data_IF_239280397953
#
_entry.id   IF_239280397953
#
_cell.length_a   1.000
_cell.length_b   1.000
_cell.length_c   1.000
_cell.angle_alpha   90.00
_cell.angle_beta   90.00
_cell.angle_gamma   90.00
#
_symmetry.space_group_name_H-M   'P 1'
#
loop_
_entity.id
_entity.type
_entity.pdbx_description
1 polymer ?
#
# COMPACT_ATOMS: atom_id res chain seq x y z
N UNK A 1 -0.26 30.49 -2.49
CA UNK A 1 0.19 30.56 -1.07
C UNK A 1 1.87 30.32 -0.83
N UNK A 2 2.69 29.59 -1.18
CA UNK A 2 3.65 29.46 -0.82
C UNK A 2 4.70 31.17 -1.11
N UNK A 3 4.68 31.23 -2.43
CA UNK A 3 5.11 32.75 -2.96
C UNK A 3 4.72 33.87 -2.36
N UNK A 4 3.32 33.83 -1.66
CA UNK A 4 2.78 34.88 -1.10
C UNK A 4 3.27 34.77 0.45
N UNK A 5 3.36 33.95 1.32
CA UNK A 5 4.10 33.85 2.46
C UNK A 5 5.82 34.33 2.40
N UNK A 6 6.46 33.91 1.48
CA UNK A 6 7.75 34.46 1.05
C UNK A 6 7.60 35.95 1.18
N UNK A 7 6.71 36.56 0.01
CA UNK A 7 6.33 37.78 -0.31
C UNK A 7 6.06 39.02 0.94
N UNK A 8 5.64 38.07 1.76
CA UNK A 8 5.25 38.66 3.49
C UNK A 8 6.39 38.70 4.34
N UNK A 9 7.54 38.06 4.23
CA UNK A 9 8.72 38.12 4.30
C UNK A 9 8.77 36.55 5.19
N UNK A 10 7.85 36.29 5.25
CA UNK A 10 7.91 34.47 6.23
C UNK A 10 9.13 33.77 5.58
N UNK A 11 9.99 33.12 6.62
CA UNK A 11 11.37 32.56 6.32
C UNK A 11 11.01 31.08 6.01
N UNK A 12 11.80 29.91 6.03
CA UNK A 12 11.63 28.68 5.81
C UNK A 12 12.03 28.16 6.84
N UNK A 13 12.56 28.77 7.86
CA UNK A 13 12.56 27.92 9.48
C UNK A 13 11.86 28.51 9.99
N UNK A 14 10.34 29.66 9.75
CA UNK A 14 9.18 29.85 10.65
C UNK A 14 8.54 28.48 9.87
N UNK A 15 8.61 28.14 8.68
CA UNK A 15 7.62 26.85 8.17
C UNK A 15 8.06 26.11 8.89
N UNK A 16 8.84 25.63 9.00
CA UNK A 16 9.98 24.25 9.69
C UNK A 16 9.53 24.44 11.38
N UNK A 17 9.30 25.29 12.32
CA UNK A 17 9.18 25.25 13.04
C UNK A 17 7.50 25.13 13.31
N UNK A 18 6.45 25.64 12.70
CA UNK A 18 5.65 25.35 12.24
C UNK A 18 5.20 24.00 12.43
N UNK A 19 5.55 23.40 11.46
CA UNK A 19 5.41 22.18 10.80
C UNK A 19 5.62 20.94 11.99
N UNK A 20 6.83 21.52 12.69
CA UNK A 20 7.67 20.61 13.90
C UNK A 20 6.41 20.42 14.94
N UNK A 21 5.59 21.89 15.61
CA UNK A 21 4.50 21.80 16.25
C UNK A 21 3.18 21.23 15.90
N UNK A 22 3.22 20.94 14.65
CA UNK A 22 1.93 19.79 14.08
C UNK A 22 2.00 18.79 14.97
N UNK A 23 0.80 18.77 15.55
CA UNK A 23 0.68 17.08 17.07
C UNK A 23 0.64 15.80 15.78
N UNK A 24 1.29 14.92 15.84
CA UNK A 24 1.02 13.46 15.73
C UNK A 24 0.49 12.76 17.00
N UNK A 25 -0.65 12.65 16.85
CA UNK A 25 -1.27 11.61 17.52
C UNK A 25 -0.21 10.45 18.29
N UNK A 26 0.10 9.97 18.97
CA UNK A 26 0.55 9.42 19.70
C UNK A 26 0.64 7.88 19.52
N UNK A 27 -1.28 7.70 19.07
CA UNK A 27 -1.28 6.34 18.71
C UNK A 27 -0.39 6.02 16.85
N UNK A 28 -0.62 7.19 16.46
CA UNK A 28 -0.60 6.79 14.78
C UNK A 28 1.08 6.64 14.59
N UNK A 29 2.04 7.33 15.57
CA UNK A 29 3.55 6.97 15.81
C UNK A 29 3.60 5.24 16.08
N UNK A 30 2.95 4.74 17.30
CA UNK A 30 2.65 3.60 17.42
C UNK A 30 2.29 2.81 16.55
N UNK A 31 1.23 3.09 15.91
CA UNK A 31 0.87 2.06 14.63
C UNK A 31 1.76 2.27 13.59
N UNK A 32 2.42 3.09 13.06
CA UNK A 32 3.65 3.02 12.56
C UNK A 32 4.32 2.28 12.74
N UNK A 33 5.23 2.07 13.90
CA UNK A 33 6.29 1.09 14.36
C UNK A 33 5.71 -0.27 14.07
N UNK A 34 4.31 -0.60 15.11
CA UNK A 34 4.09 -1.73 15.03
C UNK A 34 3.81 -2.65 13.92
N UNK A 35 3.58 -1.91 12.63
CA UNK A 35 3.03 -2.35 11.62
C UNK A 35 4.51 -2.75 10.76
N UNK A 36 5.79 -1.84 11.08
CA UNK A 36 6.83 -1.98 10.15
C UNK A 36 7.15 -3.27 11.15
N UNK A 37 7.43 -3.20 12.42
CA UNK A 37 8.06 -4.20 13.30
C UNK A 37 7.24 -5.83 12.16
N UNK A 38 5.99 -5.75 12.53
CA UNK A 38 5.08 -6.71 11.93
C UNK A 38 5.84 -7.08 10.05
N UNK A 39 6.71 -6.42 9.73
CA UNK A 39 6.82 -6.72 8.34
C UNK A 39 6.29 -5.80 7.24
N UNK A 40 5.36 -5.02 7.62
CA UNK A 40 4.93 -4.33 6.18
C UNK A 40 5.86 -2.94 6.03
N UNK A 41 5.73 -3.22 4.57
CA UNK A 41 6.27 -1.88 3.74
C UNK A 41 5.22 -1.06 3.59
N UNK A 42 5.93 -0.17 4.54
CA UNK A 42 5.04 1.17 4.36
C UNK A 42 5.57 2.33 3.47
N UNK A 43 4.31 2.89 2.88
CA UNK A 43 4.59 4.07 1.70
C UNK A 43 3.64 5.13 1.99
N UNK A 44 3.67 6.46 1.92
CA UNK A 44 2.77 7.72 1.43
C UNK A 44 2.15 7.91 0.42
N UNK A 45 0.98 8.26 0.21
CA UNK A 45 0.32 8.83 -0.69
C UNK A 45 -0.33 9.82 -0.53
N UNK A 46 0.44 10.77 -0.75
CA UNK A 46 -0.32 12.29 -0.22
C UNK A 46 -0.27 13.43 -1.25
N UNK A 47 -1.12 14.18 -1.51
CA UNK A 47 -1.77 15.29 -2.15
C UNK A 47 -1.14 16.78 -1.40
N UNK A 48 -0.16 16.64 -0.36
CA UNK A 48 0.74 17.73 0.18
C UNK A 48 1.95 18.22 -0.78
N UNK A 49 3.05 17.78 -0.07
CA UNK A 49 4.23 18.41 -0.66
C UNK A 49 5.61 17.45 -0.11
N UNK A 50 6.48 17.24 -0.97
CA UNK A 50 7.51 16.15 -0.11
C UNK A 50 8.48 17.27 0.78
N UNK A 51 8.45 18.65 0.87
CA UNK A 51 9.21 19.53 1.76
C UNK A 51 8.34 18.98 3.51
N UNK A 52 7.16 19.45 3.04
CA UNK A 52 6.29 19.36 4.38
C UNK A 52 6.32 18.04 5.21
N UNK A 53 6.18 16.56 4.09
CA UNK A 53 5.68 15.59 4.98
C UNK A 53 7.16 15.01 5.45
N UNK A 54 8.61 15.22 4.40
CA UNK A 54 9.86 15.10 5.44
C UNK A 54 10.40 15.48 6.49
N UNK A 55 9.54 17.09 6.58
CA UNK A 55 10.01 17.78 7.73
C UNK A 55 9.61 17.03 9.08
N UNK A 56 8.12 17.02 8.73
CA UNK A 56 7.19 16.13 9.93
C UNK A 56 7.97 14.73 10.36
N UNK A 57 8.46 14.13 9.73
CA UNK A 57 8.70 12.63 9.54
C UNK A 57 10.11 13.07 10.39
N UNK A 58 10.80 13.69 9.65
CA UNK A 58 12.23 13.92 10.33
C UNK A 58 12.11 14.13 11.87
N UNK A 59 11.31 15.15 12.57
CA UNK A 59 10.86 15.81 13.48
C UNK A 59 10.80 14.38 14.85
N UNK A 60 9.81 13.50 13.97
CA UNK A 60 9.25 12.50 14.80
C UNK A 60 10.13 11.02 14.89
N UNK A 61 11.01 11.49 14.16
CA UNK A 61 11.69 9.82 13.94
C UNK A 61 11.48 9.26 13.01
N UNK A 62 10.42 9.47 11.82
CA UNK A 62 9.95 7.93 11.45
C UNK A 62 10.00 8.00 9.91
N UNK A 63 11.15 8.76 9.50
CA UNK A 63 11.46 9.01 8.13
C UNK A 63 11.86 7.88 7.21
N UNK A 64 12.75 6.54 8.15
CA UNK A 64 12.89 5.60 7.89
C UNK A 64 12.25 4.49 7.96
N UNK A 65 11.30 4.54 8.39
CA UNK A 65 9.43 3.57 8.32
C UNK A 65 9.13 3.61 6.92
N UNK A 66 9.33 4.81 6.21
CA UNK A 66 8.55 4.58 5.18
C UNK A 66 9.75 4.21 3.61
N UNK A 67 9.26 2.90 3.34
CA UNK A 67 9.87 2.62 1.95
C UNK A 67 9.56 3.53 0.84
N UNK A 68 8.67 4.48 0.67
CA UNK A 68 8.32 5.70 -0.30
C UNK A 68 7.53 6.57 0.14
N UNK A 69 7.80 7.72 -0.94
CA UNK A 69 6.74 8.95 -0.46
C UNK A 69 6.31 9.39 -2.01
N UNK A 70 5.43 9.24 -2.59
CA UNK A 70 4.69 9.61 -3.68
C UNK A 70 3.58 10.95 -3.44
N UNK A 71 4.03 12.16 -3.72
CA UNK A 71 3.39 13.37 -3.52
C UNK A 71 4.09 14.24 -4.25
N UNK A 72 3.43 15.46 -4.40
CA UNK A 72 3.91 16.75 -5.68
C UNK A 72 5.13 16.92 -4.27
N UNK A 73 5.88 17.07 -5.93
CA UNK A 73 7.54 17.43 -5.29
C UNK A 73 7.54 18.87 -4.69
N UNK A 74 8.17 18.68 -3.94
CA UNK A 74 8.58 20.48 -3.40
C UNK A 74 9.75 20.59 -2.40
N UNK A 75 10.73 21.50 -3.29
CA UNK A 75 12.31 22.24 -2.39
C UNK A 75 12.12 23.32 -2.18
N UNK A 76 13.32 23.96 -1.56
CA UNK A 76 13.76 25.21 -1.44
C UNK A 76 14.28 25.95 -2.20
N UNK A 77 14.35 27.13 -2.97
CA UNK A 77 14.70 27.79 -3.67
C UNK A 77 14.86 29.17 -3.83
N UNK A 78 15.60 29.68 -3.42
CA UNK A 78 16.62 31.29 -3.32
C UNK A 78 15.92 31.57 -1.82
N UNK A 79 15.32 30.77 -0.80
CA UNK A 79 14.78 31.56 0.24
C UNK A 79 13.16 30.66 0.34
N UNK A 80 12.94 30.60 -1.05
CA UNK A 80 11.13 30.29 -1.31
C UNK A 80 11.06 28.55 -1.01
N UNK A 81 9.82 28.03 -0.84
CA UNK A 81 9.87 26.70 -0.90
C UNK A 81 8.82 26.72 -2.70
N UNK A 82 8.91 25.77 -3.19
CA UNK A 82 8.37 25.70 -4.88
C UNK A 82 7.72 24.54 -4.59
N UNK A 83 6.64 23.96 -5.28
CA UNK A 83 5.65 22.94 -5.07
C UNK A 83 5.51 22.77 -6.45
N UNK A 84 5.67 21.22 -6.72
CA UNK A 84 5.36 20.89 -8.35
C UNK A 84 4.06 19.91 -7.99
N UNK A 85 3.27 20.22 -9.46
CA UNK A 85 2.61 19.42 -8.95
C UNK A 85 2.90 17.96 -9.78
N UNK A 86 2.27 16.60 -8.56
CA UNK A 86 2.95 15.55 -9.35
C UNK A 86 2.68 14.67 -10.44
N UNK A 87 1.80 15.29 -11.40
CA UNK A 87 1.37 14.86 -12.89
C UNK A 87 1.88 16.22 -13.45
N UNK A 88 1.89 15.85 -14.54
CA UNK A 88 2.01 16.98 -15.83
C UNK A 88 0.64 16.96 -16.21
N UNK A 89 -0.31 17.94 -15.61
CA UNK A 89 -1.48 18.44 -15.82
C UNK A 89 -1.70 19.12 -17.19
N UNK A 90 -1.00 20.00 -17.46
CA UNK A 90 -0.18 20.96 -18.85
C UNK A 90 -0.75 20.15 -19.64
N UNK A 91 0.49 19.62 -20.07
CA UNK A 91 0.82 18.67 -21.19
C UNK A 91 0.24 17.51 -20.98
N UNK A 92 -0.72 16.59 -20.09
CA UNK A 92 -0.77 15.14 -20.11
C UNK A 92 -1.50 15.26 -19.43
N UNK A 93 -3.23 15.87 -18.79
CA UNK A 93 -4.08 15.55 -17.84
C UNK A 93 -4.30 13.76 -17.79
N UNK A 94 -4.01 13.25 -16.39
CA UNK A 94 -4.42 11.71 -16.27
C UNK A 94 -5.71 11.27 -16.54
N UNK A 95 -6.52 12.21 -16.65
CA UNK A 95 -8.29 11.90 -17.06
C UNK A 95 -9.25 11.36 -16.21
N UNK A 96 -8.76 11.69 -15.35
CA UNK A 96 -9.47 11.19 -13.99
C UNK A 96 -10.21 12.36 -13.56
N UNK A 97 -11.61 11.90 -13.17
CA UNK A 97 -12.86 12.75 -12.87
C UNK A 97 -12.70 12.92 -11.47
N UNK A 98 -12.47 11.98 -10.89
CA UNK A 98 -12.29 12.25 -8.98
C UNK A 98 -11.44 12.92 -8.75
N UNK A 99 -9.98 13.27 -9.37
CA UNK A 99 -8.93 13.28 -8.77
C UNK A 99 -8.84 15.19 -9.04
N UNK A 100 -7.93 15.60 -8.33
CA UNK A 100 -7.46 16.77 -8.50
C UNK A 100 -6.30 17.06 -9.82
N UNK A 101 -6.25 17.77 -10.83
CA UNK A 101 -5.53 17.77 -11.57
C UNK A 101 -3.87 17.63 -11.29
N UNK A 102 -3.70 17.76 -10.30
CA UNK A 102 -1.90 18.04 -9.74
C UNK A 102 -1.67 16.38 -9.53
N UNK A 103 -2.49 15.66 -8.84
CA UNK A 103 -1.98 14.28 -8.46
C UNK A 103 -3.49 13.48 -8.19
N UNK A 104 -3.45 12.33 -9.02
CA UNK A 104 -4.44 11.30 -9.11
C UNK A 104 -3.49 10.29 -8.55
N UNK A 105 -3.82 9.87 -6.89
CA UNK A 105 -3.57 9.00 -6.19
C UNK A 105 -4.12 7.51 -6.93
N UNK A 106 -5.37 7.06 -7.49
CA UNK A 106 -6.02 6.29 -8.11
C UNK A 106 -4.57 5.64 -8.72
N UNK A 107 -4.12 6.36 -10.26
CA UNK A 107 -3.07 6.10 -10.76
C UNK A 107 -1.94 5.44 -10.44
N UNK A 108 -1.56 6.50 -8.65
CA UNK A 108 -0.02 5.67 -8.53
C UNK A 108 -0.09 4.72 -7.64
N UNK A 109 -1.43 4.34 -6.84
CA UNK A 109 -1.77 3.03 -6.34
C UNK A 109 -1.53 2.25 -7.10
N UNK A 110 -2.60 1.93 -8.21
CA UNK A 110 -2.34 0.91 -9.53
C UNK A 110 -0.73 0.57 -9.96
N UNK A 111 -0.19 1.81 -9.66
CA UNK A 111 1.68 1.73 -9.85
C UNK A 111 2.06 1.21 -9.59
N UNK A 112 1.46 1.21 -8.05
CA UNK A 112 2.55 0.33 -6.89
C UNK A 112 2.17 -0.96 -6.74
N UNK A 113 1.09 -1.33 -7.08
CA UNK A 113 0.18 -2.73 -7.18
C UNK A 113 1.40 -3.01 -7.95
N UNK A 114 1.11 -2.88 -9.31
CA UNK A 114 1.69 -3.42 -10.40
C UNK A 114 3.11 -3.68 -9.99
N UNK A 115 4.02 -3.10 -9.73
CA UNK A 115 4.90 -3.27 -8.88
C UNK A 115 5.30 -4.39 -7.73
N UNK A 116 4.56 -4.60 -7.08
CA UNK A 116 4.20 -5.06 -6.03
C UNK A 116 3.89 -6.70 -6.94
N UNK A 117 2.99 -6.94 -7.68
CA UNK A 117 3.01 -8.21 -7.97
C UNK A 117 4.00 -8.87 -8.79
N UNK A 118 4.88 -7.83 -9.51
CA UNK A 118 5.69 -8.25 -9.96
C UNK A 118 6.77 -8.73 -9.14
N UNK A 119 7.03 -8.43 -7.73
CA UNK A 119 7.84 -8.85 -6.89
C UNK A 119 7.33 -9.97 -5.86
N UNK A 120 5.68 -10.59 -5.92
CA UNK A 120 5.15 -11.57 -5.60
C UNK A 120 3.19 -10.42 -4.98
N UNK A 121 2.27 -11.79 -4.84
CA UNK A 121 1.08 -11.08 -4.06
C UNK A 121 1.41 -10.25 -2.96
N UNK A 122 1.23 -9.29 -2.94
CA UNK A 122 0.83 -8.62 -1.44
C UNK A 122 -0.21 -8.21 -1.08
N UNK A 123 -0.58 -8.07 -0.09
CA UNK A 123 -2.06 -7.55 0.53
C UNK A 123 -1.91 -6.42 0.69
N UNK A 124 -2.71 -5.44 0.47
CA UNK A 124 -3.13 -3.76 0.41
C UNK A 124 -3.47 -3.40 1.37
N UNK A 125 -2.95 -2.24 2.40
CA UNK A 125 -3.86 -1.76 3.79
C UNK A 125 -3.74 -0.35 2.85
N UNK A 126 -5.44 0.44 2.91
CA UNK A 126 -5.29 1.67 2.38
C UNK A 126 -5.85 2.11 3.51
N UNK A 127 -5.24 3.23 4.07
CA UNK A 127 -5.62 4.37 5.40
C UNK A 127 -5.66 5.49 4.61
N UNK A 128 -7.08 6.27 4.60
CA UNK A 128 -7.17 7.34 4.17
C UNK A 128 -8.10 8.37 4.86
N UNK A 129 -9.01 9.46 4.74
CA UNK A 129 -9.92 10.34 5.32
C UNK A 129 -10.49 11.24 3.87
N UNK A 130 -9.59 12.06 3.26
CA UNK A 130 -9.79 12.60 2.29
C UNK A 130 -10.57 12.22 0.89
N UNK A 131 -11.27 13.16 0.69
CA UNK A 131 -12.16 13.02 -0.62
C UNK A 131 -11.54 12.06 -1.89
N UNK A 132 -9.98 12.73 -1.60
CA UNK A 132 -8.66 12.64 -2.52
C UNK A 132 -8.36 10.96 -2.89
N UNK A 133 -8.67 10.26 -1.41
CA UNK A 133 -8.61 8.37 -1.28
C UNK A 133 -9.54 7.44 -1.68
N UNK A 134 -10.41 8.62 -2.20
CA UNK A 134 -11.73 7.21 -2.87
C UNK A 134 -11.38 7.05 -3.84
N UNK A 135 -11.05 7.79 -4.98
CA UNK A 135 -10.42 6.78 -6.19
C UNK A 135 -8.97 5.99 -5.84
N UNK A 136 -7.99 5.83 -5.63
CA UNK A 136 -7.33 4.84 -4.75
C UNK A 136 -8.39 3.57 -4.32
N UNK A 137 -9.19 3.93 -3.31
CA UNK A 137 -10.26 3.02 -2.68
C UNK A 137 -10.36 1.87 -3.80
N UNK A 138 -11.18 2.37 -4.79
CA UNK A 138 -11.62 1.41 -5.80
C UNK A 138 -11.36 0.78 -6.86
N UNK A 139 -9.61 1.05 -6.79
CA UNK A 139 -8.52 0.53 -7.55
C UNK A 139 -8.22 -0.98 -6.98
N UNK A 140 -8.57 -1.13 -5.56
CA UNK A 140 -8.19 -2.39 -4.73
C UNK A 140 -8.96 -3.62 -4.69
N UNK A 141 -8.29 -4.64 -4.34
CA UNK A 141 -9.20 -5.90 -5.05
C UNK A 141 -9.99 -6.86 -3.68
N UNK A 142 -10.32 -7.89 -3.53
CA UNK A 142 -11.37 -8.44 -2.77
C UNK A 142 -10.29 -8.90 -1.65
N UNK A 143 -9.27 -8.94 -1.46
CA UNK A 143 -8.46 -9.18 -0.28
C UNK A 143 -7.81 -7.89 -0.21
N UNK A 144 -7.90 -6.77 -0.26
CA UNK A 144 -6.97 -5.81 0.37
C UNK A 144 -7.68 -5.11 1.16
N UNK A 145 -7.59 -4.37 1.57
CA UNK A 145 -8.52 -3.46 3.22
C UNK A 145 -8.60 -1.73 2.75
N UNK A 146 -9.31 -1.29 2.52
CA UNK A 146 -9.64 0.03 2.96
C UNK A 146 -10.28 0.45 4.73
N UNK A 147 -9.22 1.47 4.99
CA UNK A 147 -9.79 1.89 6.47
C UNK A 147 -9.50 3.22 6.69
N UNK A 148 -11.36 3.45 6.12
CA UNK A 148 -11.21 5.08 6.11
C UNK A 148 -12.00 6.01 7.42
N UNK A 149 -11.65 6.90 7.79
CA UNK A 149 -11.80 8.03 8.95
C UNK A 149 -12.98 8.10 9.29
N UNK A 150 -14.08 7.67 9.73
CA UNK A 150 -15.33 7.63 9.60
C UNK A 150 -15.52 9.06 10.22
N UNK A 151 -16.73 10.14 9.80
CA UNK A 151 -17.40 11.36 9.27
C UNK A 151 -16.13 12.00 8.48
N UNK A 152 -15.13 11.70 7.95
CA UNK A 152 -14.61 12.14 6.69
C UNK A 152 -15.06 12.17 5.24
N UNK A 153 -14.78 12.73 3.99
CA UNK A 153 -15.75 12.62 2.84
C UNK A 153 -14.99 11.78 2.41
N UNK A 154 -13.64 10.84 2.84
CA UNK A 154 -14.15 9.43 2.40
C UNK A 154 -15.06 7.97 2.64
N UNK A 155 -15.17 8.13 4.00
CA UNK A 155 -16.14 7.69 4.57
C UNK A 155 -17.52 7.87 4.05
N UNK A 156 -17.49 8.83 3.72
CA UNK A 156 -19.25 9.45 3.45
C UNK A 156 -19.42 8.65 1.61
N UNK A 157 -18.47 8.99 0.93
CA UNK A 157 -18.39 8.54 -0.22
C UNK A 157 -18.45 6.63 -0.26
N UNK A 158 -18.10 6.34 0.76
CA UNK A 158 -18.00 4.75 1.16
C UNK A 158 -19.00 4.41 1.38
N UNK A 159 -19.79 5.26 2.40
CA UNK A 159 -20.95 4.53 2.93
C UNK A 159 -21.93 4.93 1.93
N UNK A 160 -22.03 5.36 1.29
CA UNK A 160 -23.36 6.10 0.03
C UNK A 160 -23.39 4.81 -1.28
N UNK A 161 -22.41 4.40 -1.31
CA UNK A 161 -22.17 2.93 -2.31
C UNK A 161 -21.10 2.14 -2.33
N UNK A 162 -21.34 1.08 -1.12
CA UNK A 162 -20.01 0.40 -0.20
C UNK A 162 -19.90 -0.69 -1.26
N UNK A 163 -21.06 -1.09 -2.16
CA UNK A 163 -20.81 -2.30 -3.50
C UNK A 163 -19.77 -1.62 -4.56
N UNK A 164 -19.64 -0.50 -4.83
CA UNK A 164 -18.32 -0.36 -5.19
C UNK A 164 -16.92 -0.02 -5.63
N UNK A 165 -16.78 -0.70 -4.36
CA UNK A 165 -15.25 -1.25 -3.59
C UNK A 165 -15.59 -2.80 -3.28
N UNK A 166 -14.30 -3.24 -3.66
CA UNK A 166 -14.28 -4.64 -4.08
C UNK A 166 -13.32 -4.89 -2.85
N UNK A 167 -12.46 -4.04 -2.09
CA UNK A 167 -11.62 -4.18 -0.56
C UNK A 167 -12.71 -4.39 0.44
N UNK A 168 -12.37 -5.15 1.54
CA UNK A 168 -12.81 -4.77 2.98
C UNK A 168 -12.67 -3.64 3.57
N UNK A 169 -13.79 -3.15 3.91
CA UNK A 169 -14.32 -2.03 4.70
C UNK A 169 -14.13 -1.94 6.12
N UNK A 170 -13.36 -1.12 6.80
CA UNK A 170 -13.09 -1.27 8.41
C UNK A 170 -12.43 -0.10 8.89
N UNK A 171 -13.89 1.64 8.99
CA UNK A 171 -14.30 2.43 9.24
C UNK A 171 -13.22 2.69 11.06
N UNK A 172 -12.55 3.94 10.86
CA UNK A 172 -11.90 4.44 12.43
C UNK A 172 -12.32 5.59 12.78
N UNK A 173 -12.51 6.45 14.21
CA UNK A 173 -12.82 7.27 14.60
C UNK A 173 -11.92 7.70 15.06
N UNK A 174 -10.83 7.16 15.75
CA UNK A 174 -9.53 7.83 16.62
C UNK A 174 -7.89 6.96 16.82
N UNK A 175 -7.49 7.53 16.89
CA UNK A 175 -5.91 6.58 16.67
C UNK A 175 -5.50 5.69 17.44
N UNK A 176 -6.37 5.11 18.82
CA UNK A 176 -6.59 3.73 19.28
C UNK A 176 -7.09 2.98 18.28
N UNK A 177 -8.57 3.04 17.94
CA UNK A 177 -9.33 2.62 17.10
C UNK A 177 -8.69 2.38 16.01
N UNK A 178 -8.15 2.89 14.95
CA UNK A 178 -6.93 2.53 14.24
C UNK A 178 -6.27 1.16 14.19
N UNK A 179 -5.07 1.58 15.65
CA UNK A 179 -4.01 0.67 15.93
C UNK A 179 -4.95 -0.64 15.85
N UNK A 180 -5.60 -0.79 17.09
CA UNK A 180 -6.54 -1.35 17.36
C UNK A 180 -7.00 -2.61 16.05
N UNK A 181 -7.65 -2.14 14.93
CA UNK A 181 -8.04 -2.54 13.40
C UNK A 181 -7.01 -3.14 12.89
N UNK A 182 -6.22 -2.25 12.81
CA UNK A 182 -5.13 -2.48 11.59
C UNK A 182 -4.15 -3.45 12.10
N UNK A 183 -3.74 -3.59 13.52
CA UNK A 183 -2.82 -4.76 14.16
C UNK A 183 -3.81 -5.95 13.73
N UNK A 184 -5.09 -5.86 14.37
CA UNK A 184 -5.83 -7.32 14.40
C UNK A 184 -6.04 -7.74 12.80
N UNK A 185 -5.79 -6.99 12.05
CA UNK A 185 -5.99 -7.58 10.18
C UNK A 185 -4.52 -7.78 9.52
N UNK A 186 -3.59 -7.24 10.52
CA UNK A 186 -1.94 -7.80 10.17
C UNK A 186 -2.02 -9.26 10.68
N UNK A 187 -2.22 -9.19 11.81
CA UNK A 187 -1.50 -10.31 12.74
C UNK A 187 -2.73 -11.62 11.74
N UNK A 188 -4.03 -11.21 11.20
CA UNK A 188 -5.17 -12.28 10.58
C UNK A 188 -4.45 -12.51 9.49
N UNK A 189 -4.04 -11.57 8.80
CA UNK A 189 -3.43 -12.16 7.39
C UNK A 189 -2.09 -12.44 7.68
N UNK A 190 -1.02 -12.42 8.77
CA UNK A 190 -0.25 -13.23 8.57
C UNK A 190 -0.33 -14.84 8.62
N UNK A 191 -1.17 -15.06 10.28
CA UNK A 191 -2.05 -16.64 10.05
C UNK A 191 -2.78 -16.93 8.62
N UNK A 192 -3.49 -16.47 8.22
CA UNK A 192 -3.66 -17.18 6.77
C UNK A 192 -2.88 -17.12 5.95
N UNK A 193 -1.87 -16.30 5.92
CA UNK A 193 -0.53 -16.69 4.76
C UNK A 193 0.38 -18.18 5.52
N UNK A 194 0.58 -17.92 6.40
CA UNK A 194 1.26 -18.91 6.89
C UNK A 194 0.50 -20.70 6.99
N UNK A 195 -0.36 -20.73 7.19
CA UNK A 195 -1.63 -21.17 7.07
C UNK A 195 -1.60 -22.29 5.40
N UNK A 196 -1.86 -21.28 4.38
CA UNK A 196 -1.80 -21.81 3.26
C UNK A 196 -0.44 -22.22 3.00
N UNK A 197 0.82 -21.62 3.39
CA UNK A 197 2.09 -22.28 2.78
C UNK A 197 2.35 -23.36 3.55
N UNK A 198 1.92 -24.01 5.07
CA UNK A 198 1.66 -25.27 5.23
C UNK A 198 1.27 -26.16 5.14
N UNK A 199 -0.03 -26.07 4.17
CA UNK A 199 -0.69 -26.21 3.21
C UNK A 199 -0.28 -26.92 2.10
N UNK A 200 0.26 -25.72 1.39
CA UNK A 200 0.93 -26.27 -0.22
C UNK A 200 2.32 -27.32 -0.14
N UNK A 201 2.59 -26.93 1.30
CA UNK A 201 4.37 -27.68 1.45
C UNK A 201 3.33 -29.26 1.90
N UNK A 202 2.39 -29.39 2.67
CA UNK A 202 1.81 -30.66 2.34
C UNK A 202 1.48 -31.21 1.19
N UNK A 203 0.53 -30.68 0.57
CA UNK A 203 -0.07 -31.06 -0.57
C UNK A 203 1.25 -31.34 -1.71
N UNK A 204 3.08 -30.86 -1.70
CA UNK A 204 3.90 -30.80 -2.44
C UNK A 204 4.50 -31.89 -2.33
N UNK A 205 4.72 -32.16 -0.60
CA UNK A 205 5.53 -33.61 0.15
C UNK A 205 4.30 -35.21 -0.35
N UNK A 206 2.89 -34.76 -0.47
CA UNK A 206 2.25 -35.86 -0.71
C UNK A 206 2.23 -36.38 -2.65
N UNK A 207 2.61 -35.47 -3.65
CA UNK A 207 2.54 -35.98 -5.04
C UNK A 207 3.73 -36.39 -4.84
N UNK A 208 5.22 -36.89 -4.31
CA UNK A 208 5.99 -37.91 -3.98
C UNK A 208 5.34 -38.88 -3.89
N UNK A 209 4.31 -40.15 -4.12
CA UNK A 209 4.49 -41.51 -4.67
C UNK A 209 4.14 -42.16 -6.08
N UNK A 210 5.16 -42.90 -5.88
CA UNK A 210 5.45 -44.22 -6.74
C UNK A 210 5.36 -44.10 -8.10
N UNK A 211 5.97 -43.34 -8.99
CA UNK A 211 6.35 -44.28 -10.20
C UNK A 211 7.35 -45.80 -9.99
N UNK A 212 6.07 -46.81 -10.08
CA UNK A 212 7.22 -48.28 -9.47
C UNK A 212 8.39 -48.53 -10.91
N UNK A 213 9.19 -49.12 -10.55
CA UNK A 213 10.41 -49.42 -11.40
C UNK A 213 9.71 -50.90 -12.37
N UNK A 214 9.76 -50.64 -13.62
CA UNK A 214 9.72 -51.66 -14.62
C UNK A 214 10.41 -52.96 -13.73
N UNK A 215 10.09 -53.82 -13.67
CA UNK A 215 11.11 -54.96 -13.48
C UNK A 215 11.11 -55.53 -15.13
N UNK A 216 13.00 -55.61 -15.20
CA UNK A 216 13.36 -56.39 -16.63
C UNK A 216 12.39 -57.77 -16.18
N UNK A 217 12.53 -58.54 -17.50
CA UNK A 217 12.40 -59.47 -17.77
C UNK A 217 12.68 -60.03 -18.27
N UNK A 218 13.65 -61.17 -17.89
CA UNK A 218 14.62 -61.87 -19.19
C UNK A 218 13.97 -63.15 -20.11
N UNK A 219 14.38 -63.01 -21.25
CA UNK A 219 13.48 -63.81 -22.33
C UNK A 219 13.03 -65.23 -22.46
N UNK A 220 12.29 -65.77 -22.68
CA UNK A 220 11.54 -67.64 -22.30
C UNK A 220 12.41 -68.09 -24.02
N UNK A 221 12.72 -69.23 -24.32
CA UNK A 221 13.35 -69.88 -25.08
C UNK A 221 12.05 -70.61 -26.15
N UNK A 222 12.78 -70.17 -27.36
CA UNK A 222 12.30 -70.56 -29.01
C UNK A 222 11.48 -71.74 -28.97
N UNK A 223 10.44 -72.39 -29.30
CA UNK A 223 9.82 -73.45 -29.45
C UNK A 223 9.92 -73.30 -30.91
N UNK A 224 10.51 -75.17 -31.57
CA UNK A 224 10.58 -75.58 -32.89
C UNK A 224 9.73 -75.76 -33.61
N UNK A 225 9.31 -76.13 -35.14
CA UNK A 225 8.36 -75.85 -35.30
C UNK A 225 7.84 -77.81 -36.24
N UNK A 226 6.89 -77.91 -35.95
CA UNK A 226 6.49 -79.33 -36.02
C UNK A 226 6.33 -79.40 -37.88
N UNK A 227 6.68 -79.81 -39.02
CA UNK A 227 6.11 -80.20 -40.36
C UNK A 227 5.14 -81.46 -39.81
N UNK A 228 4.27 -81.27 -40.63
CA UNK A 228 2.96 -82.43 -41.18
C UNK A 228 2.85 -83.71 -40.37
#
# INVERSE_FOLDING_TARGET
MMKELHSQGRTIEEIVECLQRAPLIPQIISTIKSAHALGCELKILSDANLFFIETILKHHGLMDYFSEINTNPGFVDEGRLRIFPYHDFISCPHGCDLCPPNMCKGFVIEKIRASAFAEGKKRFFYLGDGKGDYCPSLKLGGNDYVLPRKNYPLWELISNNPSLLKANIYGWSNGEELEQILIHLLEKTIVEETSLNNSSAMISNDWKFQTMPISNHEPTPQALPVQN
#
